data_IF_926204340526
#
_entry.id   IF_926204340526
#
_cell.length_a   1.000
_cell.length_b   1.000
_cell.length_c   1.000
_cell.angle_alpha   90.00
_cell.angle_beta   90.00
_cell.angle_gamma   90.00
#
_symmetry.space_group_name_H-M   'P 1'
#
loop_
_entity.id
_entity.type
_entity.pdbx_description
1 polymer ?
#
# COMPACT_ATOMS: atom_id res chain seq x y z
N UNK A 1 10.32 -4.27 22.59
CA UNK A 1 9.89 -3.84 21.19
C UNK A 1 9.43 -5.09 20.61
N UNK A 2 8.29 -5.26 19.86
CA UNK A 2 7.79 -6.50 19.12
C UNK A 2 8.81 -6.33 18.09
N UNK A 3 9.37 -8.07 17.20
CA UNK A 3 9.37 -8.58 16.20
C UNK A 3 8.17 -8.44 15.83
N UNK A 4 8.03 -8.10 14.67
CA UNK A 4 6.95 -7.96 13.53
C UNK A 4 7.06 -9.30 12.74
N UNK A 5 7.97 -9.96 12.53
CA UNK A 5 8.57 -11.10 11.94
C UNK A 5 7.85 -12.26 12.70
N UNK A 6 8.44 -11.95 14.13
CA UNK A 6 7.80 -13.48 15.23
C UNK A 6 6.29 -13.34 15.49
N UNK A 7 5.97 -11.73 15.87
CA UNK A 7 4.70 -11.82 15.77
C UNK A 7 3.49 -11.77 15.17
N UNK A 8 3.83 -11.62 13.65
CA UNK A 8 2.92 -11.27 12.48
C UNK A 8 3.33 -12.34 11.26
N UNK A 9 3.66 -13.20 11.20
CA UNK A 9 4.45 -14.34 10.25
C UNK A 9 3.17 -14.59 9.20
N UNK A 10 2.35 -14.28 9.59
CA UNK A 10 1.12 -14.42 8.91
C UNK A 10 0.74 -13.27 7.61
N UNK A 11 0.84 -12.02 8.13
CA UNK A 11 0.94 -10.82 8.00
C UNK A 11 1.87 -10.16 6.58
N UNK A 12 3.30 -10.43 7.09
CA UNK A 12 4.23 -10.99 6.48
C UNK A 12 4.50 -11.23 5.23
N UNK A 13 3.67 -12.35 5.20
CA UNK A 13 4.10 -13.63 4.01
C UNK A 13 3.41 -13.63 2.68
N UNK A 14 4.04 -13.56 1.91
CA UNK A 14 3.34 -13.42 0.64
C UNK A 14 1.90 -14.04 0.01
N UNK A 15 0.94 -13.47 -0.48
CA UNK A 15 -0.38 -13.68 -1.33
C UNK A 15 -0.60 -14.07 -2.31
N UNK A 16 -0.56 -14.90 -3.09
CA UNK A 16 -1.16 -14.79 -4.35
C UNK A 16 -3.44 -14.89 -4.32
N UNK A 17 -3.41 -13.36 -5.25
CA UNK A 17 -4.70 -13.63 -5.74
C UNK A 17 -4.99 -12.96 -6.90
N UNK A 18 -5.35 -13.88 -7.98
CA UNK A 18 -5.52 -14.26 -9.36
C UNK A 18 -4.26 -14.25 -9.69
N UNK A 19 -3.73 -13.77 -10.87
CA UNK A 19 -2.74 -13.36 -11.60
C UNK A 19 -1.58 -12.76 -10.82
N UNK A 20 -2.04 -12.32 -9.50
CA UNK A 20 -0.61 -10.96 -9.02
C UNK A 20 -0.33 -11.76 -7.65
N UNK A 21 0.95 -11.65 -7.50
CA UNK A 21 1.94 -12.11 -6.11
C UNK A 21 2.28 -10.75 -5.35
N UNK A 22 1.27 -10.69 -4.17
CA UNK A 22 1.75 -9.52 -3.28
C UNK A 22 2.88 -10.01 -2.46
N UNK A 23 3.60 -8.77 -2.17
CA UNK A 23 5.04 -9.22 -1.13
C UNK A 23 4.47 -9.47 0.02
N UNK A 24 3.40 -9.23 1.01
CA UNK A 24 2.52 -8.84 2.00
C UNK A 24 1.07 -8.67 1.97
N UNK A 25 0.14 -9.02 2.91
CA UNK A 25 -1.22 -9.24 3.12
C UNK A 25 -1.64 -8.06 3.58
N UNK A 26 -1.00 -7.07 3.88
CA UNK A 26 -1.44 -5.57 4.72
C UNK A 26 -1.58 -4.91 2.99
N UNK A 27 -3.09 -4.61 3.05
CA UNK A 27 -3.81 -3.56 2.00
C UNK A 27 -4.17 -2.46 2.39
N UNK A 28 -3.77 -1.04 1.80
CA UNK A 28 -4.63 0.16 1.96
C UNK A 28 -6.03 0.46 1.90
N UNK A 29 -6.55 0.51 2.76
CA UNK A 29 -8.01 0.39 2.87
C UNK A 29 -8.33 1.99 1.72
N UNK A 30 -9.42 1.76 0.62
CA UNK A 30 -10.05 3.07 -0.01
C UNK A 30 -10.14 4.28 1.19
N UNK A 31 -8.98 5.56 1.27
CA UNK A 31 -9.62 6.55 1.64
C UNK A 31 -9.52 7.69 0.90
N UNK A 32 -10.49 8.72 1.10
CA UNK A 32 -11.65 9.86 0.51
C UNK A 32 -10.83 11.06 0.46
N UNK A 33 -9.07 10.90 -0.65
CA UNK A 33 -8.26 12.06 -0.47
C UNK A 33 -8.41 12.97 -1.65
N UNK A 34 -9.52 13.39 -1.46
CA UNK A 34 -10.51 14.47 -2.43
C UNK A 34 -9.84 15.40 -3.17
N UNK A 35 -8.34 15.04 -3.00
CA UNK A 35 -7.01 16.23 -4.11
C UNK A 35 -6.91 15.88 -5.68
N UNK A 36 -8.68 16.08 -6.58
CA UNK A 36 -8.49 15.96 -7.50
C UNK A 36 -8.42 17.74 -8.17
N UNK A 37 -7.51 17.56 -8.61
CA UNK A 37 -7.38 19.32 -9.16
C UNK A 37 -8.41 19.45 -10.10
N UNK A 38 -8.92 20.85 -10.21
CA UNK A 38 -10.12 20.89 -11.16
C UNK A 38 -11.02 20.70 -12.15
N UNK A 39 -9.59 19.75 -13.37
CA UNK A 39 -9.61 18.84 -14.28
C UNK A 39 -9.97 17.54 -14.29
N UNK A 40 -9.83 16.97 -13.18
CA UNK A 40 -10.02 15.78 -12.74
C UNK A 40 -8.64 15.02 -12.55
N UNK A 41 -7.74 15.35 -13.36
CA UNK A 41 -6.41 14.20 -12.57
C UNK A 41 -5.85 14.45 -11.05
N UNK A 42 -5.55 13.45 -10.50
CA UNK A 42 -5.17 13.36 -8.73
C UNK A 42 -3.71 14.98 -9.01
N UNK A 43 -4.21 15.60 -7.92
CA UNK A 43 -2.71 16.61 -7.62
C UNK A 43 -1.39 15.67 -7.43
N UNK A 44 -0.29 16.33 -7.60
CA UNK A 44 1.03 15.71 -7.62
C UNK A 44 1.09 15.58 -5.81
N UNK A 45 0.53 16.18 -4.98
CA UNK A 45 0.49 15.63 -4.12
C UNK A 45 0.20 14.24 -3.54
N UNK A 46 -0.92 13.95 -4.59
CA UNK A 46 -2.03 12.74 -3.88
C UNK A 46 -1.02 11.72 -5.03
N UNK A 47 -0.40 11.32 -5.61
CA UNK A 47 0.56 10.83 -6.60
C UNK A 47 1.93 10.73 -5.33
N UNK A 48 2.30 11.42 -4.98
CA UNK A 48 3.87 11.58 -3.62
C UNK A 48 2.80 10.74 -2.53
N UNK A 49 1.67 11.19 -2.16
CA UNK A 49 1.54 10.45 -1.35
C UNK A 49 1.11 8.61 -1.10
N UNK A 50 0.66 8.51 -2.19
CA UNK A 50 0.19 6.99 -2.63
C UNK A 50 1.52 6.18 -3.02
N UNK A 51 2.98 7.12 -3.45
CA UNK A 51 4.16 6.32 -4.18
C UNK A 51 4.60 6.17 -2.57
N UNK A 52 4.72 6.56 -1.79
CA UNK A 52 4.89 6.61 -0.20
C UNK A 52 4.67 5.42 0.02
N UNK A 53 2.99 5.19 0.16
CA UNK A 53 2.45 3.97 0.91
C UNK A 53 2.88 2.73 -0.25
N UNK A 54 3.14 3.02 -1.71
CA UNK A 54 3.88 1.61 -2.64
C UNK A 54 4.86 1.28 -1.88
N UNK A 55 5.48 2.21 -1.19
CA UNK A 55 7.11 1.95 -0.48
C UNK A 55 7.25 0.80 0.40
N UNK A 56 6.25 0.84 1.20
CA UNK A 56 6.20 0.10 1.89
C UNK A 56 5.43 -1.16 2.03
N UNK A 57 4.50 -1.54 1.38
CA UNK A 57 3.81 -2.74 0.55
C UNK A 57 4.67 -3.17 -0.68
N UNK A 58 4.97 -2.46 -1.42
CA UNK A 58 5.81 -3.11 -2.07
C UNK A 58 7.69 -2.53 -2.03
N UNK A 59 8.08 -3.14 -0.89
CA UNK A 59 9.95 -3.21 -1.26
C UNK A 59 10.77 -4.47 -1.59
N UNK A 60 11.54 -4.46 -2.05
CA UNK A 60 12.20 -5.20 -2.78
C UNK A 60 11.86 -6.76 -2.88
#
# INVERSE_FOLDING_TARGET
MVNAFESFPRLLSPLKIGNVLFRKRMFAAPVNSADIVSDGPPSLDLVAYFERKAMGGIMG
#
